data_IF_312979522110
#
_entry.id   IF_312979522110
#
_cell.length_a   1.000
_cell.length_b   1.000
_cell.length_c   1.000
_cell.angle_alpha   90.00
_cell.angle_beta   90.00
_cell.angle_gamma   90.00
#
_symmetry.space_group_name_H-M   'P 1'
#
loop_
_entity.id
_entity.type
_entity.pdbx_description
1 polymer ?
#
# COMPACT_ATOMS: atom_id res chain seq x y z
N UNK A 1 9.24 4.72 27.58
CA UNK A 1 8.63 5.00 25.75
C UNK A 1 6.73 4.71 25.59
N UNK A 2 6.37 5.00 25.02
CA UNK A 2 4.94 4.98 24.90
C UNK A 2 4.96 4.69 23.07
N UNK A 3 4.59 3.62 23.00
CA UNK A 3 4.39 3.53 21.36
C UNK A 3 2.96 3.52 21.28
N UNK A 4 2.77 4.54 20.85
CA UNK A 4 1.29 5.12 20.03
C UNK A 4 1.17 4.03 18.72
N UNK A 5 -0.07 3.20 18.91
CA UNK A 5 -0.22 2.88 17.70
C UNK A 5 -0.60 3.38 16.50
N UNK A 6 -0.04 3.31 15.13
CA UNK A 6 -0.35 3.91 14.25
C UNK A 6 -1.46 3.13 13.10
N UNK A 7 -2.26 2.63 13.72
CA UNK A 7 -3.06 1.40 13.18
C UNK A 7 -4.24 1.33 14.24
N UNK A 8 -5.13 2.14 13.81
CA UNK A 8 -6.41 1.98 15.27
C UNK A 8 -7.83 1.86 14.10
N UNK A 9 -9.01 1.77 14.73
CA UNK A 9 -10.35 2.11 14.28
C UNK A 9 -10.35 3.27 14.17
N UNK A 10 -11.81 3.91 13.35
CA UNK A 10 -11.88 4.89 13.28
C UNK A 10 -13.24 4.98 14.72
N UNK A 11 -13.56 6.35 15.65
CA UNK A 11 -14.07 6.04 16.72
C UNK A 11 -15.65 5.79 16.82
N UNK A 12 -15.98 5.40 15.69
CA UNK A 12 -17.44 5.37 15.49
C UNK A 12 -17.46 4.10 14.23
N UNK A 13 -16.74 3.68 13.84
CA UNK A 13 -16.54 2.60 12.29
C UNK A 13 -15.93 1.26 12.31
N UNK A 14 -16.09 0.61 11.29
CA UNK A 14 -15.54 -0.74 11.26
C UNK A 14 -14.03 -0.62 10.71
N UNK A 15 -13.80 1.06 10.05
CA UNK A 15 -12.56 1.04 9.57
C UNK A 15 -11.84 1.04 10.14
N UNK A 16 -10.42 0.16 9.45
CA UNK A 16 -9.53 0.83 10.14
C UNK A 16 -8.71 1.74 9.55
N UNK A 17 -7.75 2.33 10.14
CA UNK A 17 -7.06 4.00 10.39
C UNK A 17 -5.56 3.44 9.80
N UNK A 18 -4.97 3.84 9.12
CA UNK A 18 -2.86 3.47 9.27
C UNK A 18 -2.88 4.74 9.12
N UNK A 19 -2.41 5.65 10.49
CA UNK A 19 -1.98 6.71 10.32
C UNK A 19 0.03 7.32 9.84
N UNK A 20 -0.04 8.21 9.58
CA UNK A 20 1.38 8.69 8.99
C UNK A 20 2.67 7.83 9.94
N UNK A 21 3.62 7.20 8.79
CA UNK A 21 4.46 6.59 9.18
C UNK A 21 3.91 5.24 9.87
N UNK A 22 2.84 4.68 9.68
CA UNK A 22 2.00 3.39 9.59
C UNK A 22 2.37 3.09 8.43
N UNK A 23 1.87 1.20 8.56
CA UNK A 23 2.00 0.32 7.43
C UNK A 23 1.33 -0.75 7.22
N UNK A 24 0.77 -0.67 5.92
CA UNK A 24 -0.12 -1.81 5.48
C UNK A 24 0.44 -2.93 5.10
N UNK A 25 0.18 -4.17 5.05
CA UNK A 25 1.40 -5.04 4.50
C UNK A 25 -0.09 -6.06 4.15
N UNK A 26 0.77 -6.58 2.44
CA UNK A 26 -0.15 -7.45 2.07
C UNK A 26 0.54 -8.29 1.17
N UNK A 27 0.71 -9.37 1.67
CA UNK A 27 1.79 -10.36 1.39
C UNK A 27 2.94 -9.57 1.33
N UNK A 28 3.39 -9.34 -0.41
CA UNK A 28 4.87 -8.80 -0.92
C UNK A 28 4.58 -7.55 -1.01
N UNK A 29 3.05 -6.86 -1.07
CA UNK A 29 2.71 -5.44 -1.62
C UNK A 29 2.75 -4.50 -0.33
N UNK A 30 3.28 -3.39 -0.18
CA UNK A 30 3.89 -2.70 1.08
C UNK A 30 3.34 -1.16 0.47
N UNK A 31 2.00 -0.55 1.33
CA UNK A 31 1.40 0.49 1.08
C UNK A 31 1.91 1.15 2.67
N UNK A 32 2.99 2.29 2.36
CA UNK A 32 3.40 2.89 3.51
C UNK A 32 2.56 4.75 3.79
N UNK A 33 2.41 5.32 4.79
CA UNK A 33 2.06 6.40 4.83
C UNK A 33 3.08 7.68 5.24
N UNK A 34 3.36 8.57 4.39
CA UNK A 34 4.70 9.07 5.01
C UNK A 34 3.92 10.11 5.88
N UNK A 35 5.01 11.18 6.29
CA UNK A 35 4.60 12.35 6.84
C UNK A 35 3.68 13.33 6.68
N UNK A 36 3.78 13.30 5.42
CA UNK A 36 3.22 14.26 4.59
C UNK A 36 1.53 13.69 4.38
N UNK A 37 1.15 12.35 4.17
CA UNK A 37 -0.41 11.58 4.10
C UNK A 37 0.14 11.44 2.52
N UNK A 38 0.95 11.16 2.09
CA UNK A 38 1.16 10.56 0.71
C UNK A 38 1.26 9.02 1.16
N UNK A 39 1.08 8.26 0.04
CA UNK A 39 0.88 6.90 -0.35
C UNK A 39 2.23 6.73 -0.90
N UNK A 40 3.22 5.86 -0.53
CA UNK A 40 4.51 4.99 -1.26
C UNK A 40 4.13 3.29 -1.40
N UNK A 41 3.91 2.86 -2.35
CA UNK A 41 3.72 1.55 -2.73
C UNK A 41 4.77 0.79 -3.05
N UNK A 42 5.59 0.09 -2.54
CA UNK A 42 6.91 -1.09 -2.39
C UNK A 42 6.40 -2.54 -2.52
N UNK A 43 7.06 -3.33 -3.29
CA UNK A 43 6.89 -4.70 -3.31
C UNK A 43 6.09 -5.07 -4.56
N UNK A 44 5.56 -3.95 -5.52
CA UNK A 44 5.27 -4.19 -6.76
C UNK A 44 5.98 -5.01 -7.76
N UNK A 45 5.42 -6.29 -8.72
CA UNK A 45 6.14 -6.67 -9.69
C UNK A 45 6.78 -5.69 -10.78
N UNK A 46 7.96 -5.97 -11.01
CA UNK A 46 8.89 -4.71 -12.43
C UNK A 46 8.84 -5.49 -13.69
N UNK A 47 8.15 -6.60 -13.89
CA UNK A 47 8.06 -6.77 -14.89
C UNK A 47 5.92 -7.35 -14.84
N UNK A 48 5.91 -7.14 -16.33
CA UNK A 48 4.25 -7.40 -16.15
C UNK A 48 3.98 -9.03 -15.51
N UNK A 49 2.87 -8.48 -14.94
CA UNK A 49 3.07 -10.38 -14.25
C UNK A 49 1.95 -11.03 -15.11
N UNK A 50 1.09 -10.70 -16.17
CA UNK A 50 0.54 -11.17 -16.90
C UNK A 50 -1.23 -11.78 -16.30
N UNK A 51 -1.38 -10.95 -15.09
CA UNK A 51 -2.78 -11.66 -14.71
C UNK A 51 -3.05 -10.12 -14.65
N UNK A 52 -4.51 -10.23 -15.20
CA UNK A 52 -5.85 -9.09 -15.57
C UNK A 52 -6.18 -8.78 -14.30
N UNK A 53 -5.71 -7.59 -14.14
CA UNK A 53 -5.84 -6.46 -13.29
C UNK A 53 -5.09 -6.73 -12.40
N UNK A 54 -3.92 -6.94 -12.27
CA UNK A 54 -2.43 -6.75 -11.89
C UNK A 54 -1.91 -5.67 -11.52
N UNK A 55 -1.59 -5.11 -10.42
CA UNK A 55 -1.10 -3.67 -10.62
C UNK A 55 0.72 -3.72 -10.55
N UNK A 56 1.57 -3.26 -10.97
CA UNK A 56 2.76 -3.54 -11.14
C UNK A 56 3.65 -2.09 -11.48
N UNK A 57 4.98 -1.87 -11.38
CA UNK A 57 5.55 -0.75 -11.82
C UNK A 57 6.33 -0.97 -12.96
N UNK A 58 5.93 -0.61 -13.81
CA UNK A 58 6.97 -0.33 -15.05
C UNK A 58 7.62 0.85 -15.36
N UNK A 59 8.93 0.64 -14.71
CA UNK A 59 9.54 1.62 -14.72
C UNK A 59 9.74 2.96 -14.17
N UNK A 60 8.89 3.09 -13.15
CA UNK A 60 8.34 4.29 -12.17
C UNK A 60 6.62 4.84 -12.64
N UNK A 61 5.82 4.09 -13.36
CA UNK A 61 4.55 4.31 -13.92
C UNK A 61 3.85 3.18 -13.35
N UNK A 62 2.52 3.20 -12.60
CA UNK A 62 2.02 2.18 -11.90
C UNK A 62 1.29 1.91 -13.10
N UNK A 63 0.90 0.65 -13.61
CA UNK A 63 0.92 0.05 -14.91
C UNK A 63 -0.27 -1.09 -13.98
N UNK A 64 -1.61 -1.13 -14.66
CA UNK A 64 -2.82 -2.49 -14.50
C UNK A 64 -1.74 -3.52 -15.59
N UNK A 65 -2.00 -4.58 -15.69
CA UNK A 65 -2.04 -5.83 -16.41
C UNK A 65 -3.39 -6.10 -17.09
N UNK A 66 -3.15 -6.11 -18.29
CA UNK A 66 -4.64 -6.61 -19.08
C UNK A 66 -4.59 -7.97 -18.97
N UNK A 67 -3.95 -8.82 -18.32
CA UNK A 67 -3.96 -10.23 -18.53
C UNK A 67 -2.93 -10.71 -20.17
N UNK A 68 -3.10 -11.86 -20.18
CA UNK A 68 -2.25 -12.51 -21.35
C UNK A 68 -2.58 -11.85 -22.82
#
# INVERSE_FOLDING_TARGET
MSYESKVYKDANGNRQVVSAGGVLKLGNAVFTVDANGGVIVTGLPTANPNVAGALWNNSGVLTISAGA
#
